data_IF_589204624680
#
_entry.id   IF_589204624680
#
_cell.length_a   1.000
_cell.length_b   1.000
_cell.length_c   1.000
_cell.angle_alpha   90.00
_cell.angle_beta   90.00
_cell.angle_gamma   90.00
#
_symmetry.space_group_name_H-M   'P 1'
#
loop_
_entity.id
_entity.type
_entity.pdbx_description
1 polymer ?
#
# COMPACT_ATOMS: atom_id res chain seq x y z
N UNK A 1 -0.78 5.38 -14.47
CA UNK A 1 -2.12 5.23 -14.83
C UNK A 1 -2.85 6.26 -13.99
N UNK A 2 -3.95 7.31 -14.70
CA UNK A 2 -4.50 8.08 -13.49
C UNK A 2 -5.86 7.78 -13.67
N UNK A 3 -6.10 6.83 -12.13
CA UNK A 3 -7.60 6.63 -11.65
C UNK A 3 -8.34 8.06 -11.71
N UNK A 4 -9.36 7.84 -12.45
CA UNK A 4 -9.99 8.90 -12.67
C UNK A 4 -11.39 8.73 -11.00
N UNK A 5 -11.52 9.27 -10.10
CA UNK A 5 -12.24 9.07 -9.49
C UNK A 5 -13.37 9.83 -9.70
N UNK A 6 -14.42 9.05 -10.08
CA UNK A 6 -16.13 9.60 -10.35
C UNK A 6 -16.92 10.22 -8.57
N UNK A 7 -16.58 10.99 -8.65
CA UNK A 7 -17.45 12.20 -7.90
C UNK A 7 -18.69 11.91 -8.47
N UNK A 8 -19.94 10.77 -6.78
CA UNK A 8 -21.09 11.13 -7.10
C UNK A 8 -21.52 12.50 -6.11
N UNK A 9 -22.04 13.32 -7.09
CA UNK A 9 -22.52 14.52 -6.40
C UNK A 9 -23.85 14.17 -5.42
N UNK A 10 -23.53 13.77 -4.38
CA UNK A 10 -25.19 13.86 -3.28
C UNK A 10 -25.50 15.29 -3.32
N UNK A 11 -26.27 15.95 -3.94
CA UNK A 11 -26.81 17.05 -3.43
C UNK A 11 -27.79 16.63 -2.58
N UNK A 12 -27.60 16.56 -1.48
CA UNK A 12 -28.72 16.81 -0.37
C UNK A 12 -29.11 18.07 0.13
N UNK A 13 -30.11 18.61 -0.93
CA UNK A 13 -31.11 19.84 -0.10
C UNK A 13 -31.40 19.60 1.16
N UNK A 14 -30.73 19.98 2.19
CA UNK A 14 -31.72 20.32 3.20
C UNK A 14 -31.88 21.72 3.54
N UNK A 15 -33.16 22.29 3.49
CA UNK A 15 -33.25 23.53 3.89
C UNK A 15 -34.04 23.55 5.79
N UNK A 16 -33.15 24.13 6.38
CA UNK A 16 -33.35 23.88 7.83
C UNK A 16 -33.44 25.87 7.83
N UNK A 17 -35.20 25.95 8.17
CA UNK A 17 -35.29 27.16 8.63
C UNK A 17 -34.66 27.86 9.52
N UNK A 18 -34.26 29.26 9.62
CA UNK A 18 -34.36 30.10 11.08
C UNK A 18 -34.89 29.91 12.27
N UNK A 19 -33.80 30.38 12.90
CA UNK A 19 -34.41 31.53 14.47
C UNK A 19 -32.71 31.66 15.05
N UNK A 20 -32.73 33.25 15.04
CA UNK A 20 -31.95 33.65 16.29
C UNK A 20 -30.55 33.99 16.47
N UNK A 21 -30.28 35.51 16.46
CA UNK A 21 -29.11 36.01 17.11
C UNK A 21 -27.93 35.63 16.38
N UNK A 22 -27.72 36.75 15.37
CA UNK A 22 -26.86 36.94 14.31
C UNK A 22 -25.46 36.91 14.91
N UNK A 23 -25.11 35.92 14.78
CA UNK A 23 -23.36 36.67 14.25
C UNK A 23 -23.65 37.11 13.43
N UNK A 24 -22.16 37.73 13.59
CA UNK A 24 -21.81 38.28 12.05
C UNK A 24 -21.27 37.84 11.31
N UNK A 25 -21.00 37.77 9.53
CA UNK A 25 -20.70 36.88 8.94
C UNK A 25 -19.04 36.43 8.73
N UNK A 26 -18.71 38.40 9.86
CA UNK A 26 -17.22 37.68 10.17
C UNK A 26 -16.59 37.50 11.31
N UNK A 27 -17.63 36.88 12.05
CA UNK A 27 -18.26 35.79 13.32
C UNK A 27 -17.53 34.61 12.71
N UNK A 28 -18.65 33.72 11.59
CA UNK A 28 -18.99 32.52 11.05
C UNK A 28 -17.42 32.99 10.31
N UNK A 29 -16.84 33.44 10.29
CA UNK A 29 -16.05 33.00 9.12
C UNK A 29 -14.50 32.83 10.26
N UNK A 30 -14.23 33.56 11.15
CA UNK A 30 -13.55 33.30 12.21
C UNK A 30 -13.25 31.94 12.70
N UNK A 31 -14.40 31.58 13.27
CA UNK A 31 -15.22 30.29 13.68
C UNK A 31 -14.95 29.12 12.54
N UNK A 32 -15.23 29.17 11.38
CA UNK A 32 -14.71 28.08 10.43
C UNK A 32 -12.96 28.27 10.17
N UNK A 33 -12.42 29.71 9.82
CA UNK A 33 -10.93 29.26 10.35
C UNK A 33 -10.33 28.68 11.37
N UNK A 34 -10.66 29.22 12.29
CA UNK A 34 -10.84 27.46 13.89
C UNK A 34 -10.59 26.42 13.63
N UNK A 35 -11.77 25.70 13.09
CA UNK A 35 -12.10 24.95 13.10
C UNK A 35 -11.26 24.20 11.51
N UNK A 36 -11.66 24.77 10.89
CA UNK A 36 -10.14 24.02 9.31
C UNK A 36 -8.97 24.37 9.69
N UNK A 37 -8.30 24.98 10.82
CA UNK A 37 -6.81 24.61 11.40
C UNK A 37 -6.76 23.48 12.00
N UNK A 38 -7.35 23.06 12.58
CA UNK A 38 -7.46 21.47 13.32
C UNK A 38 -8.44 20.41 12.70
N UNK A 39 -8.59 20.73 11.15
CA UNK A 39 -8.32 19.56 10.23
C UNK A 39 -6.88 19.46 10.07
N UNK A 40 -6.53 17.61 10.69
CA UNK A 40 -5.18 17.47 10.58
C UNK A 40 -4.87 16.74 9.17
N UNK A 41 -5.73 16.00 8.56
CA UNK A 41 -6.09 15.17 7.38
C UNK A 41 -6.27 15.67 5.98
N UNK A 42 -6.64 17.11 5.86
CA UNK A 42 -6.16 17.98 5.15
C UNK A 42 -4.85 18.16 4.00
N UNK A 43 -4.41 17.87 2.97
CA UNK A 43 -3.88 18.50 2.22
C UNK A 43 -3.52 19.56 2.27
N UNK A 44 -2.00 20.12 2.15
CA UNK A 44 -1.97 21.91 2.36
C UNK A 44 -2.55 22.37 1.28
N UNK A 45 -2.34 22.03 0.10
CA UNK A 45 -3.39 22.43 -1.27
C UNK A 45 -4.55 22.44 -0.60
N UNK A 46 -5.16 21.73 -0.29
CA UNK A 46 -6.78 21.69 -0.18
C UNK A 46 -7.04 22.81 1.05
N UNK A 47 -6.57 22.54 1.73
CA UNK A 47 -6.07 23.34 2.90
C UNK A 47 -6.71 25.35 2.78
N UNK A 48 -5.48 25.09 2.03
CA UNK A 48 -5.22 26.77 1.25
C UNK A 48 -6.74 26.99 0.37
N UNK A 49 -6.84 25.73 -0.35
CA UNK A 49 -8.57 25.81 -1.23
C UNK A 49 -9.64 26.13 -0.56
N UNK A 50 -9.86 25.60 0.68
CA UNK A 50 -10.79 26.12 1.67
C UNK A 50 -10.75 27.24 2.33
N UNK A 51 -9.73 27.80 2.40
CA UNK A 51 -9.14 28.97 3.35
C UNK A 51 -9.70 30.23 1.95
N UNK A 52 -9.67 30.12 0.93
CA UNK A 52 -9.56 30.99 -0.39
C UNK A 52 -11.11 30.81 -0.21
N UNK A 53 -12.17 29.94 -0.50
CA UNK A 53 -13.66 30.17 -0.73
C UNK A 53 -13.95 30.52 0.64
N UNK A 54 -13.19 30.18 1.83
CA UNK A 54 -13.80 31.30 2.92
C UNK A 54 -14.05 32.28 2.73
N UNK A 55 -13.07 33.13 2.76
CA UNK A 55 -12.50 33.97 2.38
C UNK A 55 -13.53 35.17 1.18
N UNK A 56 -14.03 34.18 0.20
CA UNK A 56 -15.09 34.69 -0.48
C UNK A 56 -16.38 34.33 -0.46
N UNK A 57 -16.81 34.17 0.52
CA UNK A 57 -18.13 33.06 1.18
C UNK A 57 -19.06 34.44 1.13
N UNK A 58 -19.92 34.35 0.22
CA UNK A 58 -20.54 35.74 0.34
C UNK A 58 -21.76 35.98 2.30
N UNK A 59 -22.13 34.66 2.93
CA UNK A 59 -22.59 34.50 3.76
C UNK A 59 -22.51 33.75 4.34
N UNK A 60 -23.11 33.49 5.77
CA UNK A 60 -23.31 33.06 6.97
C UNK A 60 -23.45 31.24 6.35
N UNK A 61 -24.52 30.99 5.57
CA UNK A 61 -24.51 30.06 4.78
C UNK A 61 -23.66 29.20 3.90
N UNK A 62 -23.45 30.13 3.22
CA UNK A 62 -21.81 29.40 2.36
C UNK A 62 -20.84 29.33 3.10
N UNK A 63 -20.51 29.78 3.61
CA UNK A 63 -19.56 29.59 5.44
C UNK A 63 -19.52 27.87 5.76
N UNK A 64 -20.57 27.64 5.77
CA UNK A 64 -21.00 26.64 7.22
C UNK A 64 -20.72 25.20 5.52
N UNK A 65 -21.48 25.53 4.19
CA UNK A 65 -21.33 24.63 3.28
C UNK A 65 -19.86 24.48 2.92
N UNK A 66 -19.16 25.02 2.87
CA UNK A 66 -17.81 24.87 3.00
C UNK A 66 -16.95 24.65 3.85
N UNK A 67 -17.60 24.92 4.96
CA UNK A 67 -16.91 23.62 6.22
C UNK A 67 -17.53 22.57 6.22
N UNK A 68 -18.46 22.09 6.18
CA UNK A 68 -19.12 20.70 6.12
C UNK A 68 -18.40 20.15 4.82
N UNK A 69 -18.14 20.40 3.64
CA UNK A 69 -17.03 20.17 2.84
C UNK A 69 -15.82 19.60 3.44
N UNK A 70 -14.68 20.50 4.13
CA UNK A 70 -13.57 20.84 4.17
C UNK A 70 -13.68 19.62 5.48
N UNK A 71 -14.81 19.02 6.03
CA UNK A 71 -14.99 18.16 7.25
C UNK A 71 -15.02 17.14 6.47
N UNK A 72 -15.59 16.77 5.53
CA UNK A 72 -15.84 15.66 4.80
C UNK A 72 -15.01 15.18 4.09
N UNK A 73 -14.23 16.00 3.28
CA UNK A 73 -12.69 15.91 2.81
C UNK A 73 -11.81 15.37 3.87
N UNK A 74 -11.63 16.04 5.04
CA UNK A 74 -10.82 15.04 5.95
C UNK A 74 -10.73 14.21 6.75
N UNK A 75 -12.24 13.67 6.53
CA UNK A 75 -12.62 12.65 6.79
C UNK A 75 -11.90 11.68 6.03
N UNK A 76 -12.55 12.19 5.04
CA UNK A 76 -12.29 10.84 3.89
C UNK A 76 -10.61 10.64 3.71
N UNK A 77 -9.52 11.87 4.12
CA UNK A 77 -8.02 11.55 3.48
C UNK A 77 -8.08 10.66 5.10
N UNK A 78 -8.29 11.02 6.28
CA UNK A 78 -7.92 9.91 7.54
C UNK A 78 -8.54 8.57 7.17
N UNK A 79 -9.70 8.68 6.79
CA UNK A 79 -10.48 7.04 6.51
C UNK A 79 -9.08 6.29 5.24
N UNK A 80 -8.54 6.92 4.39
CA UNK A 80 -7.92 6.49 3.71
C UNK A 80 -6.43 6.16 3.54
N UNK A 81 -5.71 6.85 4.56
CA UNK A 81 -4.61 6.94 5.65
C UNK A 81 -4.68 5.69 6.28
N UNK A 82 -5.96 5.91 7.03
CA UNK A 82 -6.26 4.53 8.36
C UNK A 82 -6.01 2.74 7.57
N UNK A 83 -6.70 2.84 6.39
CA UNK A 83 -6.46 2.20 5.44
C UNK A 83 -5.48 1.92 4.80
N UNK A 84 -4.68 2.27 4.54
CA UNK A 84 -2.91 2.62 3.64
C UNK A 84 -2.58 1.86 4.69
N UNK A 85 -2.15 2.45 6.15
CA UNK A 85 -1.73 2.03 7.38
C UNK A 85 -2.04 0.66 7.87
N UNK A 86 -3.10 0.10 7.60
CA UNK A 86 -3.98 -1.44 7.80
C UNK A 86 -3.49 -2.21 7.07
N UNK A 87 -3.42 -1.86 5.70
CA UNK A 87 -3.07 -2.43 4.08
C UNK A 87 -0.95 -3.11 4.37
N UNK A 88 -0.41 -1.72 4.73
CA UNK A 88 1.23 -1.85 4.98
C UNK A 88 0.71 -2.52 6.06
N UNK A 89 0.49 -2.59 7.06
CA UNK A 89 0.62 -3.17 8.35
C UNK A 89 0.44 -5.12 8.14
N UNK A 90 -0.46 -5.20 7.06
CA UNK A 90 -0.64 -6.61 6.96
C UNK A 90 0.20 -7.17 6.00
N UNK A 91 0.47 -6.49 4.93
CA UNK A 91 1.65 -7.04 3.80
C UNK A 91 2.82 -6.96 4.68
N UNK A 92 3.16 -6.32 5.61
CA UNK A 92 4.40 -5.98 6.87
C UNK A 92 4.44 -7.56 7.35
N UNK A 93 3.12 -8.43 8.22
CA UNK A 93 3.06 -9.51 8.18
C UNK A 93 3.33 -10.66 7.83
N UNK A 94 2.76 -10.53 6.45
CA UNK A 94 2.88 -11.68 5.55
C UNK A 94 4.13 -11.81 4.63
N UNK A 95 5.20 -10.68 4.70
CA UNK A 95 6.47 -10.72 4.29
C UNK A 95 7.50 -11.37 5.28
N UNK A 96 7.19 -11.38 6.51
CA UNK A 96 8.06 -11.33 7.43
C UNK A 96 7.92 -12.83 8.12
N UNK A 97 6.42 -13.42 7.94
CA UNK A 97 6.02 -14.94 8.09
C UNK A 97 6.26 -15.79 6.90
N UNK A 98 6.52 -15.54 5.83
CA UNK A 98 7.16 -15.66 4.52
C UNK A 98 8.73 -15.41 4.81
N UNK A 99 9.38 -14.65 5.17
CA UNK A 99 10.74 -14.87 5.18
C UNK A 99 11.20 -15.78 6.50
N UNK A 100 10.60 -15.47 7.87
CA UNK A 100 10.76 -16.55 8.83
C UNK A 100 10.72 -18.44 8.29
N UNK A 101 10.27 -18.19 7.37
CA UNK A 101 10.16 -19.87 6.92
C UNK A 101 10.94 -20.40 5.79
N UNK A 102 11.81 -19.25 4.95
CA UNK A 102 12.31 -19.72 4.16
C UNK A 102 13.97 -19.18 4.73
N UNK A 103 13.86 -18.21 5.40
CA UNK A 103 15.28 -18.29 6.38
C UNK A 103 16.08 -19.08 7.00
N UNK A 104 17.62 -19.46 6.43
CA UNK A 104 18.47 -20.76 6.96
C UNK A 104 17.53 -21.56 6.13
N UNK A 105 17.10 -21.70 5.08
CA UNK A 105 16.84 -22.97 3.88
C UNK A 105 17.34 -23.10 2.90
N UNK A 106 17.29 -24.36 2.80
CA UNK A 106 18.07 -24.51 1.12
C UNK A 106 16.69 -25.07 0.21
N UNK A 107 16.75 -24.39 -0.71
CA UNK A 107 15.56 -24.36 -1.81
C UNK A 107 16.25 -25.08 -2.97
N UNK A 108 15.90 -26.49 -2.98
CA UNK A 108 16.41 -28.10 -4.09
C UNK A 108 15.33 -27.77 -5.34
N UNK A 109 15.99 -27.46 -6.61
CA UNK A 109 15.26 -27.33 -7.51
C UNK A 109 14.17 -29.09 -8.17
N UNK A 110 13.28 -28.52 -8.25
CA UNK A 110 12.05 -29.96 -8.22
C UNK A 110 11.38 -30.27 -9.61
N UNK A 111 11.11 -28.52 -10.07
CA UNK A 111 10.83 -29.35 -11.90
C UNK A 111 11.90 -29.41 -12.71
N UNK A 112 11.86 -30.30 -13.66
CA UNK A 112 12.97 -30.12 -14.82
C UNK A 112 13.84 -29.46 -15.20
N UNK A 113 12.99 -28.13 -15.34
CA UNK A 113 13.97 -26.71 -15.26
C UNK A 113 14.79 -26.30 -14.54
N UNK A 114 15.05 -26.47 -13.76
CA UNK A 114 15.63 -26.44 -12.47
C UNK A 114 15.92 -27.44 -11.45
N UNK A 115 15.92 -28.56 -12.63
CA UNK A 115 16.59 -29.74 -11.38
C UNK A 115 18.36 -29.54 -11.60
N UNK A 116 18.90 -29.51 -10.13
CA UNK A 116 20.62 -29.41 -10.26
C UNK A 116 20.80 -27.88 -9.71
N UNK A 117 19.43 -27.14 -9.52
CA UNK A 117 19.46 -25.94 -8.57
C UNK A 117 19.38 -26.10 -7.67
N UNK A 118 20.32 -25.25 -6.74
CA UNK A 118 20.32 -25.18 -5.07
C UNK A 118 20.37 -23.51 -4.80
N UNK A 119 19.00 -22.89 -3.67
CA UNK A 119 19.34 -21.90 -3.32
C UNK A 119 19.40 -21.94 -2.42
N UNK A 120 20.98 -21.33 -1.04
CA UNK A 120 20.68 -21.56 0.06
C UNK A 120 20.57 -20.29 0.64
N UNK A 121 18.81 -19.70 0.98
CA UNK A 121 18.38 -18.63 1.55
C UNK A 121 18.87 -18.77 3.10
N UNK A 122 20.05 -18.04 3.41
CA UNK A 122 21.10 -17.97 4.99
C UNK A 122 20.20 -16.59 5.24
N UNK A 123 20.29 -17.11 6.64
CA UNK A 123 19.35 -16.37 7.72
C UNK A 123 19.68 -14.73 7.74
N UNK A 124 21.43 -14.78 7.55
CA UNK A 124 21.70 -13.33 7.51
C UNK A 124 21.98 -12.65 6.28
N UNK A 125 20.00 -13.24 5.44
CA UNK A 125 20.33 -12.37 4.51
C UNK A 125 20.67 -12.81 2.97
N UNK A 126 22.32 -13.45 3.07
CA UNK A 126 22.80 -13.77 1.88
C UNK A 126 22.64 -14.99 1.20
N UNK A 127 22.68 -15.08 -0.31
CA UNK A 127 22.49 -16.06 -1.05
C UNK A 127 23.47 -16.60 -1.10
N UNK A 128 23.39 -18.28 -1.48
CA UNK A 128 24.40 -19.33 -1.85
C UNK A 128 23.64 -20.17 -3.31
N UNK A 129 24.19 -19.88 -4.56
CA UNK A 129 23.27 -20.46 -5.19
C UNK A 129 24.44 -21.29 -5.98
N UNK A 130 24.31 -23.26 -5.70
CA UNK A 130 24.89 -23.68 -6.96
C UNK A 130 24.23 -24.50 -8.03
N UNK A 131 25.31 -24.49 -9.22
CA UNK A 131 23.93 -24.29 -10.31
C UNK A 131 25.05 -25.52 -10.88
N UNK A 132 24.43 -26.83 -10.66
CA UNK A 132 25.10 -28.52 -10.82
C UNK A 132 25.15 -28.72 -12.60
N UNK A 133 24.31 -27.97 -13.39
CA UNK A 133 23.74 -28.19 -14.73
C UNK A 133 23.41 -27.04 -15.16
N UNK A 134 23.45 -26.62 -16.46
CA UNK A 134 23.16 -25.83 -17.05
C UNK A 134 22.07 -25.24 -17.25
N UNK A 135 21.55 -24.17 -16.66
CA UNK A 135 20.01 -24.11 -16.41
C UNK A 135 19.57 -23.77 -17.91
N UNK A 136 18.63 -24.81 -17.94
CA UNK A 136 17.19 -24.43 -19.24
C UNK A 136 16.21 -23.89 -18.66
N UNK A 137 16.20 -22.33 -18.70
CA UNK A 137 15.56 -21.58 -18.61
C UNK A 137 14.64 -21.52 -16.48
N UNK A 138 15.76 -21.90 -15.48
CA UNK A 138 15.28 -21.88 -14.36
C UNK A 138 15.91 -20.41 -13.79
N UNK A 139 15.66 -20.05 -12.34
CA UNK A 139 16.26 -19.06 -11.97
C UNK A 139 17.61 -19.10 -12.01
N UNK A 140 18.27 -17.24 -12.44
CA UNK A 140 19.37 -17.40 -12.15
C UNK A 140 19.57 -16.29 -11.77
N UNK A 141 20.16 -16.40 -9.97
CA UNK A 141 19.72 -14.88 -9.34
C UNK A 141 21.14 -14.53 -9.42
N UNK A 142 21.05 -13.19 -9.65
CA UNK A 142 22.60 -12.42 -10.11
C UNK A 142 23.03 -11.73 -9.09
N UNK A 143 22.03 -11.54 -7.51
CA UNK A 143 22.96 -11.16 -6.29
C UNK A 143 22.82 -12.01 -5.52
N UNK A 144 23.36 -11.34 -3.88
CA UNK A 144 24.03 -12.40 -2.64
C UNK A 144 22.85 -12.37 -2.21
N UNK A 145 22.37 -12.05 -2.12
CA UNK A 145 21.37 -11.12 -0.87
C UNK A 145 20.17 -11.61 -1.17
N UNK A 146 18.98 -12.16 -0.68
CA UNK A 146 17.70 -11.84 -0.88
C UNK A 146 17.03 -11.22 0.42
N UNK A 147 15.41 -10.81 -0.04
CA UNK A 147 14.77 -10.12 0.84
C UNK A 147 13.31 -10.71 0.41
N UNK A 148 12.39 -10.51 1.50
CA UNK A 148 10.63 -10.67 1.01
C UNK A 148 10.11 -9.51 1.33
N UNK A 149 8.76 -9.08 0.35
CA UNK A 149 8.15 -8.02 0.05
C UNK A 149 7.06 -8.16 0.45
N UNK A 150 6.24 -7.75 0.01
CA UNK A 150 4.72 -7.69 -0.42
C UNK A 150 4.66 -6.51 -1.08
N UNK A 151 3.95 -6.59 -2.34
CA UNK A 151 4.04 -5.72 -3.24
C UNK A 151 2.92 -5.15 -4.10
N UNK A 152 2.27 -3.88 -4.60
CA UNK A 152 1.68 -3.48 -5.09
C UNK A 152 0.10 -4.52 -6.72
N UNK A 153 0.97 -4.78 -7.23
CA UNK A 153 1.03 -5.35 -8.51
C UNK A 153 0.96 -7.59 -7.63
N UNK A 154 1.73 -7.90 -6.78
CA UNK A 154 1.31 -8.87 -6.36
C UNK A 154 0.52 -9.34 -5.39
N UNK A 155 -0.59 -8.59 -5.45
CA UNK A 155 -2.42 -8.73 -4.64
C UNK A 155 -1.91 -9.24 -3.49
N UNK A 156 -1.07 -8.90 -2.68
CA UNK A 156 -1.08 -9.55 -0.89
C UNK A 156 -0.23 -10.47 -0.90
N UNK A 157 0.33 -10.95 -2.04
CA UNK A 157 1.18 -12.23 -2.21
C UNK A 157 2.94 -12.00 -1.80
N UNK A 158 3.66 -12.89 -1.06
CA UNK A 158 4.82 -12.28 -0.64
C UNK A 158 5.40 -12.59 -2.11
N UNK A 159 6.51 -11.40 -2.26
CA UNK A 159 7.61 -11.62 -3.60
C UNK A 159 9.00 -11.64 -2.88
N UNK A 160 9.62 -12.66 -3.26
CA UNK A 160 11.24 -12.86 -3.09
C UNK A 160 11.74 -11.87 -4.29
N UNK A 161 13.04 -11.31 -3.98
CA UNK A 161 13.88 -10.02 -4.59
C UNK A 161 15.24 -10.65 -4.44
N UNK A 162 16.29 -11.40 -5.44
CA UNK A 162 17.23 -10.75 -4.95
C UNK A 162 17.96 -9.76 -5.50
N UNK A 163 19.17 -9.43 -4.41
CA UNK A 163 19.67 -8.38 -5.39
C UNK A 163 20.50 -8.26 -6.38
N UNK A 164 20.95 -7.19 -6.84
CA UNK A 164 20.88 -6.69 -8.37
C UNK A 164 20.29 -7.63 -9.58
N UNK A 165 18.92 -8.19 -8.90
CA UNK A 165 18.75 -9.28 -10.34
C UNK A 165 16.90 -8.47 -10.21
N UNK A 166 16.78 -7.68 -11.58
CA UNK A 166 15.33 -7.30 -11.68
C UNK A 166 13.84 -7.59 -11.91
N UNK A 167 14.34 -9.06 -11.54
CA UNK A 167 13.12 -9.79 -11.85
C UNK A 167 12.67 -10.45 -10.44
N UNK A 168 11.53 -9.96 -9.98
CA UNK A 168 10.91 -10.49 -8.86
C UNK A 168 9.80 -11.69 -8.75
N UNK A 169 10.09 -12.80 -7.66
CA UNK A 169 9.22 -14.05 -7.63
C UNK A 169 8.20 -14.14 -7.15
N UNK A 170 6.90 -14.36 -6.84
CA UNK A 170 5.63 -14.58 -6.21
C UNK A 170 6.28 -15.84 -5.23
N UNK A 171 6.13 -15.71 -3.82
CA UNK A 171 6.31 -17.07 -3.35
C UNK A 171 5.27 -17.70 -3.02
N UNK A 172 4.71 -19.08 -3.00
CA UNK A 172 3.90 -19.73 -2.49
C UNK A 172 4.23 -20.87 -1.95
N UNK A 173 4.15 -20.98 -0.31
CA UNK A 173 4.90 -22.51 -0.11
C UNK A 173 3.60 -23.27 0.46
N UNK A 174 4.07 -24.25 -0.27
CA UNK A 174 3.02 -25.20 0.02
C UNK A 174 2.90 -26.12 1.44
N UNK A 175 1.93 -27.13 1.22
CA UNK A 175 1.57 -27.34 2.24
C UNK A 175 2.21 -29.02 1.81
N UNK A 176 2.48 -29.37 1.01
CA UNK A 176 3.49 -30.40 1.17
C UNK A 176 4.86 -30.11 1.42
N UNK A 177 5.41 -29.52 1.64
CA UNK A 177 6.55 -28.69 1.90
C UNK A 177 7.48 -28.70 0.47
N UNK A 178 7.16 -28.12 -0.48
CA UNK A 178 7.01 -27.77 -1.31
C UNK A 178 7.16 -26.01 -1.28
N UNK A 179 7.94 -25.28 -2.19
CA UNK A 179 7.92 -23.74 -2.64
C UNK A 179 7.69 -23.47 -4.21
N UNK A 180 7.24 -22.63 -4.52
CA UNK A 180 6.66 -22.26 -5.66
C UNK A 180 7.25 -21.17 -5.44
N UNK A 181 7.87 -20.60 -7.17
CA UNK A 181 8.47 -19.09 -7.69
C UNK A 181 8.10 -19.24 -8.87
N UNK A 182 7.09 -17.72 -9.18
CA UNK A 182 6.61 -17.69 -9.77
C UNK A 182 6.69 -15.95 -10.63
N UNK A 183 6.74 -16.11 -11.60
CA UNK A 183 6.82 -14.82 -12.65
C UNK A 183 6.30 -15.02 -14.02
N UNK A 184 7.66 -15.26 -15.36
CA UNK A 184 7.19 -15.58 -16.05
C UNK A 184 6.32 -17.24 -16.60
N UNK A 185 7.03 -18.14 -15.58
CA UNK A 185 6.65 -19.36 -14.93
C UNK A 185 6.78 -19.96 -13.78
N UNK A 186 6.11 -21.16 -13.51
CA UNK A 186 5.93 -21.85 -11.91
C UNK A 186 6.87 -22.36 -12.20
N UNK A 187 8.22 -22.34 -11.17
CA UNK A 187 9.91 -22.94 -10.73
C UNK A 187 9.42 -23.37 -9.49
N UNK A 188 9.23 -25.26 -9.38
CA UNK A 188 9.06 -25.72 -7.97
C UNK A 188 10.69 -26.16 -6.76
N UNK A 189 10.60 -26.26 -6.17
CA UNK A 189 11.57 -26.34 -5.36
C UNK A 189 11.21 -27.17 -4.20
N UNK A 190 11.71 -27.84 -3.52
CA UNK A 190 11.38 -28.48 -2.32
C UNK A 190 12.53 -27.88 -1.12
N UNK A 191 12.33 -28.04 0.02
CA UNK A 191 12.75 -27.20 1.17
C UNK A 191 13.48 -28.63 2.14
N UNK A 192 14.95 -27.92 1.71
CA UNK A 192 15.79 -29.10 3.10
C UNK A 192 16.35 -28.05 3.94
N UNK A 193 16.43 -28.46 5.04
CA UNK A 193 16.92 -27.73 6.48
C UNK A 193 18.17 -28.49 6.80
#
# INVERSE_FOLDING_TARGET
MKKLSMFTTVVMCAALALSGCGNSVSDDRAEAYASLSSMTSLEQDEAQEYKQRLTTAPDSAAIKSILAEAKTTNEQNRADADAAAAKKAADDKIAKKTEAALSGVTLVGLSDECKGITLALKADKTLDVDINVSPNNCIDPKGKNWKITVEDWSEGKPVLRFANDPVPYIVTINGDGTVSLENSGVYKFTISK
#
